data_IF_369567908908
#
_entry.id   IF_369567908908
#
_cell.length_a   1.000
_cell.length_b   1.000
_cell.length_c   1.000
_cell.angle_alpha   90.00
_cell.angle_beta   90.00
_cell.angle_gamma   90.00
#
_symmetry.space_group_name_H-M   'P 1'
#
loop_
_entity.id
_entity.type
_entity.pdbx_description
1 polymer ?
#
# COMPACT_ATOMS: atom_id res chain seq x y z
N UNK A 1 -68.69 -28.70 -1.36
CA UNK A 1 -69.23 -27.37 -1.99
C UNK A 1 -68.56 -26.17 -1.29
N UNK A 2 -67.63 -25.21 -1.57
CA UNK A 2 -67.06 -24.86 -2.14
C UNK A 2 -66.35 -23.54 -2.15
N UNK A 3 -64.94 -23.00 -2.58
CA UNK A 3 -64.46 -21.67 -2.57
C UNK A 3 -63.74 -20.86 -1.76
N UNK A 4 -62.54 -20.17 -1.45
CA UNK A 4 -61.37 -19.93 -1.84
C UNK A 4 -60.85 -18.88 -1.09
N UNK A 5 -59.08 -18.83 -1.38
CA UNK A 5 -58.35 -17.83 -1.09
C UNK A 5 -57.17 -18.43 -0.63
N UNK A 6 -56.07 -18.15 -0.58
CA UNK A 6 -55.18 -16.66 -1.56
C UNK A 6 -54.31 -17.50 -2.57
N UNK A 7 -54.29 -16.51 -3.55
CA UNK A 7 -53.19 -14.91 -3.80
C UNK A 7 -52.00 -15.45 -3.83
N UNK A 8 -50.84 -14.97 -4.76
CA UNK A 8 -50.20 -14.21 -5.04
C UNK A 8 -48.73 -14.66 -4.68
N UNK A 9 -47.40 -15.41 -5.12
CA UNK A 9 -46.91 -14.12 -5.78
C UNK A 9 -46.28 -14.81 -6.80
N UNK A 10 -46.14 -14.25 -8.21
CA UNK A 10 -44.95 -14.32 -9.13
C UNK A 10 -44.23 -13.61 -8.37
N UNK A 11 -42.59 -12.98 -9.09
CA UNK A 11 -41.81 -12.19 -9.06
C UNK A 11 -41.17 -12.01 -7.88
N UNK A 12 -39.83 -12.63 -7.35
CA UNK A 12 -38.59 -12.35 -6.80
C UNK A 12 -37.21 -13.16 -7.32
N UNK A 13 -37.35 -13.28 -8.81
CA UNK A 13 -36.10 -14.11 -9.13
C UNK A 13 -34.79 -12.92 -9.74
N UNK A 14 -35.11 -12.20 -9.78
CA UNK A 14 -33.97 -10.97 -10.49
C UNK A 14 -33.42 -10.43 -9.81
N UNK A 15 -33.29 -10.15 -8.46
CA UNK A 15 -32.46 -9.40 -7.83
C UNK A 15 -31.08 -10.49 -6.81
N UNK A 16 -31.55 -11.59 -6.94
CA UNK A 16 -30.55 -12.36 -6.03
C UNK A 16 -29.08 -12.54 -7.21
N UNK A 17 -29.07 -12.47 -8.19
CA UNK A 17 -27.82 -12.47 -9.22
C UNK A 17 -27.00 -11.29 -8.43
N UNK A 18 -27.83 -10.12 -8.39
CA UNK A 18 -26.49 -8.71 -8.11
C UNK A 18 -26.10 -9.19 -6.44
N UNK A 19 -26.92 -9.44 -5.72
CA UNK A 19 -26.49 -9.31 -3.90
C UNK A 19 -25.45 -10.37 -3.76
N UNK A 20 -25.26 -11.60 -4.60
CA UNK A 20 -24.62 -12.72 -4.94
C UNK A 20 -23.06 -12.58 -4.89
N UNK A 21 -23.05 -11.44 -6.15
CA UNK A 21 -21.89 -10.82 -6.86
C UNK A 21 -21.29 -10.31 -5.62
N UNK A 22 -22.22 -8.87 -5.55
CA UNK A 22 -21.57 -8.05 -4.29
C UNK A 22 -21.14 -8.64 -2.83
N UNK A 23 -21.71 -10.06 -2.13
CA UNK A 23 -21.36 -10.29 -1.30
C UNK A 23 -20.10 -11.12 -1.56
N UNK A 24 -19.84 -11.76 -2.66
CA UNK A 24 -18.91 -12.45 -3.39
C UNK A 24 -17.79 -11.47 -2.81
N UNK A 25 -17.64 -10.27 -3.20
CA UNK A 25 -16.86 -9.24 -3.63
C UNK A 25 -16.13 -8.42 -2.38
N UNK A 26 -17.58 -8.97 -1.08
CA UNK A 26 -17.19 -7.86 0.31
C UNK A 26 -16.34 -9.59 0.89
N UNK A 27 -15.92 -10.86 0.61
CA UNK A 27 -15.26 -11.57 1.09
C UNK A 27 -14.13 -11.35 0.17
N UNK A 28 -13.73 -11.14 -0.69
CA UNK A 28 -12.32 -10.63 -1.24
C UNK A 28 -11.54 -10.16 -0.33
N UNK A 29 -10.45 -10.61 0.11
CA UNK A 29 -9.34 -9.45 1.03
C UNK A 29 -9.34 -8.59 -0.14
N UNK A 30 -9.17 -7.34 0.39
CA UNK A 30 -9.13 -5.93 -0.70
C UNK A 30 -7.72 -5.87 -0.16
N UNK A 31 -6.89 -6.43 -0.28
CA UNK A 31 -5.28 -6.16 -0.54
C UNK A 31 -5.18 -5.05 -1.77
N UNK A 32 -5.15 -3.99 -1.84
CA UNK A 32 -4.54 -2.70 -2.32
C UNK A 32 -4.02 -2.38 -1.47
N UNK A 33 -2.54 -2.88 -2.63
CA UNK A 33 -1.01 -2.35 -2.42
C UNK A 33 -1.10 -1.05 -2.75
N UNK A 34 -1.22 -0.37 -1.69
CA UNK A 34 -1.60 1.26 -1.89
C UNK A 34 0.24 1.98 -1.52
N UNK A 35 0.98 2.63 -2.60
CA UNK A 35 2.33 3.09 -2.50
C UNK A 35 2.36 3.85 -1.01
N UNK A 36 3.23 3.64 -0.25
CA UNK A 36 3.58 4.64 1.32
C UNK A 36 4.40 5.77 0.27
N UNK A 37 3.15 6.61 0.57
CA UNK A 37 3.88 8.14 -0.13
C UNK A 37 4.16 9.06 1.19
N UNK A 38 5.43 9.44 1.74
CA UNK A 38 5.74 10.01 2.84
C UNK A 38 6.26 11.49 2.05
N UNK A 39 5.96 12.46 2.20
CA UNK A 39 5.95 14.06 1.98
C UNK A 39 6.09 14.63 3.06
N UNK A 40 7.31 15.57 2.88
CA UNK A 40 7.19 16.97 4.39
C UNK A 40 8.45 17.89 3.66
N UNK A 41 9.13 18.34 5.34
CA UNK A 41 9.82 18.99 5.23
C UNK A 41 10.91 18.02 5.48
N UNK A 42 10.76 16.56 6.44
CA UNK A 42 11.57 16.10 6.95
C UNK A 42 10.57 14.52 6.79
N UNK A 43 11.50 13.45 6.45
CA UNK A 43 10.74 11.62 6.05
C UNK A 43 11.84 11.22 7.01
N UNK A 44 11.15 10.27 7.95
CA UNK A 44 11.67 9.55 8.45
C UNK A 44 11.32 8.12 8.40
N UNK A 45 12.02 6.75 8.45
CA UNK A 45 11.63 5.46 8.84
C UNK A 45 12.69 5.55 9.75
N UNK A 46 12.40 4.93 11.19
CA UNK A 46 13.06 4.97 12.44
C UNK A 46 13.58 3.76 12.11
N UNK A 47 14.71 3.83 13.14
CA UNK A 47 15.60 2.66 13.44
C UNK A 47 14.69 1.39 14.17
N UNK A 48 14.47 0.28 13.98
CA UNK A 48 13.48 -0.70 14.45
C UNK A 48 12.07 -0.70 13.77
N UNK A 49 11.97 0.09 12.53
CA UNK A 49 10.79 0.07 11.59
C UNK A 49 10.91 -0.46 10.48
N UNK A 50 9.88 -1.45 10.39
CA UNK A 50 9.68 -2.17 8.87
C UNK A 50 8.79 -2.21 8.00
N UNK A 51 9.15 -1.38 7.51
CA UNK A 51 8.08 -1.31 6.11
C UNK A 51 8.19 -2.49 5.01
N UNK A 52 7.05 -2.77 4.79
CA UNK A 52 6.45 -4.26 4.17
C UNK A 52 5.95 -3.98 2.90
N UNK A 53 6.45 -2.99 2.00
CA UNK A 53 5.96 -2.23 0.91
C UNK A 53 7.12 -1.27 0.25
N UNK A 54 6.73 -1.13 -0.33
CA UNK A 54 7.82 0.77 -1.41
C UNK A 54 7.53 1.99 -0.61
N UNK A 55 8.36 2.86 -1.14
CA UNK A 55 8.58 3.99 -0.32
C UNK A 55 8.91 4.68 -1.50
N UNK A 56 8.26 6.22 -1.51
CA UNK A 56 8.07 7.15 -2.21
C UNK A 56 8.16 7.87 -1.33
N UNK A 57 9.52 8.70 -0.66
CA UNK A 57 9.65 9.81 -0.82
C UNK A 57 10.21 10.87 -1.48
N UNK A 58 9.38 12.39 -0.99
CA UNK A 58 9.90 13.68 -1.37
C UNK A 58 9.94 14.45 0.03
N UNK A 59 11.67 15.01 0.49
CA UNK A 59 11.23 15.88 1.45
C UNK A 59 12.92 16.70 1.65
N UNK A 60 12.87 17.64 2.13
CA UNK A 60 14.30 18.33 2.54
C UNK A 60 15.19 17.22 2.95
N UNK A 61 14.85 16.64 4.02
CA UNK A 61 15.52 15.66 4.27
C UNK A 61 15.35 14.06 4.34
N UNK A 62 15.45 13.19 3.75
CA UNK A 62 15.22 11.80 3.85
C UNK A 62 16.22 10.96 5.02
N UNK A 63 15.35 10.48 5.88
CA UNK A 63 16.52 9.71 6.63
C UNK A 63 15.81 8.09 6.82
N UNK A 64 16.66 7.51 6.44
CA UNK A 64 16.11 6.05 6.50
C UNK A 64 17.32 4.82 7.06
N UNK A 65 16.70 4.57 8.22
CA UNK A 65 17.39 3.80 9.26
C UNK A 65 16.89 2.51 10.08
N UNK A 66 15.65 2.51 9.28
CA UNK A 66 14.89 1.08 9.60
C UNK A 66 15.32 0.04 8.68
N UNK A 67 14.30 -0.82 8.22
CA UNK A 67 13.97 -1.91 7.22
C UNK A 67 13.12 -1.82 6.23
N UNK A 68 13.31 -1.47 5.06
CA UNK A 68 12.41 -1.23 3.89
C UNK A 68 12.14 -2.84 3.14
N UNK A 69 11.00 -3.42 3.30
CA UNK A 69 11.15 -4.81 2.57
C UNK A 69 10.74 -4.74 0.94
N UNK A 70 10.96 -3.82 0.50
CA UNK A 70 10.67 -3.32 -0.76
C UNK A 70 11.99 -2.43 -1.36
N UNK A 71 11.42 -1.20 -2.60
CA UNK A 71 12.04 -1.11 -3.70
C UNK A 71 11.89 0.97 -2.60
N UNK A 72 13.05 1.40 -2.46
CA UNK A 72 13.48 2.88 -2.19
C UNK A 72 13.15 4.02 -3.15
N UNK A 73 12.32 4.93 -3.37
CA UNK A 73 12.69 6.06 -4.56
C UNK A 73 12.37 7.07 -3.66
N UNK A 74 13.52 8.02 -3.55
CA UNK A 74 13.84 9.39 -2.74
C UNK A 74 14.50 10.64 -3.27
N UNK A 75 13.45 11.84 -3.13
CA UNK A 75 13.79 13.37 -3.39
C UNK A 75 14.21 13.68 -2.61
N UNK A 76 14.84 14.64 -2.77
CA UNK A 76 15.63 15.24 -1.30
C UNK A 76 16.97 16.20 -1.43
N UNK A 77 17.13 17.54 -0.29
CA UNK A 77 18.21 18.01 -0.11
C UNK A 77 18.99 17.49 0.68
N UNK A 78 18.68 16.18 1.05
CA UNK A 78 19.78 15.34 2.03
C UNK A 78 19.13 14.52 2.22
N UNK A 79 19.59 13.35 1.79
CA UNK A 79 19.45 11.59 1.52
C UNK A 79 20.17 11.00 2.44
N UNK A 80 19.99 10.25 3.66
CA UNK A 80 20.58 9.53 4.80
C UNK A 80 19.99 7.86 4.32
N UNK A 81 20.83 6.82 4.32
CA UNK A 81 20.04 5.45 4.32
C UNK A 81 21.24 4.95 5.06
N UNK A 82 20.76 4.32 6.23
CA UNK A 82 21.81 3.61 6.85
C UNK A 82 20.88 2.38 7.34
N UNK A 83 19.37 2.34 6.97
CA UNK A 83 18.83 1.38 7.12
C UNK A 83 19.61 0.12 6.08
N UNK A 84 18.43 -1.00 5.61
CA UNK A 84 18.29 -2.22 5.08
C UNK A 84 17.12 -1.91 3.95
N UNK A 85 17.96 -1.89 2.64
CA UNK A 85 16.53 -1.93 1.46
C UNK A 85 16.28 -3.57 0.70
N UNK A 86 15.74 -4.37 1.02
CA UNK A 86 15.78 -5.39 0.49
C UNK A 86 15.77 -5.60 -1.39
N UNK A 87 15.31 -4.56 -1.77
CA UNK A 87 15.43 -4.08 -3.25
C UNK A 87 16.54 -3.30 -4.12
N UNK A 88 15.52 -2.35 -4.82
CA UNK A 88 16.60 -1.66 -5.24
C UNK A 88 15.99 -0.03 -4.93
N UNK A 89 17.10 0.66 -4.81
CA UNK A 89 17.36 2.12 -4.20
C UNK A 89 17.65 3.07 -5.11
N UNK A 90 16.21 4.13 -5.52
CA UNK A 90 16.68 5.05 -6.45
C UNK A 90 16.53 6.54 -5.87
N UNK A 91 17.76 7.07 -5.85
CA UNK A 91 17.75 8.80 -4.96
C UNK A 91 18.37 9.70 -5.89
N UNK A 92 17.44 11.14 -5.58
CA UNK A 92 17.46 12.37 -6.70
C UNK A 92 18.20 13.29 -5.86
N UNK A 93 18.99 14.00 -5.25
CA UNK A 93 19.44 15.31 -4.01
C UNK A 93 20.49 15.86 -4.23
N UNK A 94 21.02 16.86 -3.33
CA UNK A 94 21.52 17.62 -3.62
C UNK A 94 23.36 16.69 -2.10
N UNK A 95 22.80 16.32 -1.23
CA UNK A 95 23.32 15.50 -0.15
C UNK A 95 22.99 13.97 0.00
N UNK A 96 23.84 12.66 -0.82
CA UNK A 96 23.19 11.57 -0.47
C UNK A 96 24.30 10.69 0.13
N UNK A 97 24.46 10.07 1.14
CA UNK A 97 24.88 9.62 2.23
C UNK A 97 24.56 7.94 2.23
N UNK A 98 25.43 6.73 1.52
CA UNK A 98 24.38 5.67 1.68
C UNK A 98 25.56 4.56 2.50
N UNK A 99 25.12 4.37 3.74
CA UNK A 99 25.82 3.65 4.16
C UNK A 99 25.20 1.88 4.69
N UNK A 100 24.02 1.93 4.64
CA UNK A 100 23.31 0.89 4.73
C UNK A 100 23.09 -0.46 3.73
N UNK A 101 22.33 -1.41 3.69
CA UNK A 101 22.64 -2.57 2.64
C UNK A 101 21.53 -2.47 2.11
N UNK A 102 21.75 -2.72 0.45
CA UNK A 102 21.04 -2.65 -0.62
C UNK A 102 21.02 -4.08 -1.24
N UNK A 103 19.99 -4.70 -1.32
CA UNK A 103 19.73 -6.03 -1.76
C UNK A 103 19.34 -5.84 -3.65
N UNK A 104 19.43 -4.93 -3.94
CA UNK A 104 19.22 -4.53 -5.40
C UNK A 104 20.14 -3.60 -5.73
N UNK A 105 19.71 -3.04 -7.37
CA UNK A 105 20.86 -1.69 -7.65
C UNK A 105 20.59 -0.53 -7.00
N UNK A 106 21.46 0.21 -7.12
CA UNK A 106 21.57 1.64 -6.83
C UNK A 106 21.51 2.57 -7.88
#
# INVERSE_FOLDING_TARGET
MARTHAMHRRAVVAFSGSIMVAAVFAWLPLQAAAADLRQGSDVTVGPGETVNDDIYAGAGTVSISGTVNGSVIAGGGTITVSGTITRDLILGGGTINVTGHVGGSI
#
